data_IF_518110291029
#
_entry.id   IF_518110291029
#
_cell.length_a   1.000
_cell.length_b   1.000
_cell.length_c   1.000
_cell.angle_alpha   90.00
_cell.angle_beta   90.00
_cell.angle_gamma   90.00
#
_symmetry.space_group_name_H-M   'P 1'
#
loop_
_entity.id
_entity.type
_entity.pdbx_description
1 polymer ?
#
# COMPACT_ATOMS: atom_id res chain seq x y z
N UNK A 1 -26.17 0.64 -32.83
CA UNK A 1 -27.55 -0.75 -32.27
C UNK A 1 -26.83 -1.54 -31.53
N UNK A 2 -27.19 -1.70 -30.15
CA UNK A 2 -26.20 -1.88 -28.64
C UNK A 2 -26.07 -3.25 -29.19
N UNK A 3 -24.99 -4.39 -29.12
CA UNK A 3 -24.55 -5.80 -28.70
C UNK A 3 -24.94 -6.33 -27.30
N UNK A 4 -25.54 -5.75 -26.50
CA UNK A 4 -26.70 -5.70 -25.28
C UNK A 4 -27.86 -6.73 -26.05
N UNK A 5 -28.41 -6.64 -27.11
CA UNK A 5 -29.55 -7.51 -27.06
C UNK A 5 -29.13 -9.04 -27.51
N UNK A 6 -27.87 -8.80 -28.17
CA UNK A 6 -26.97 -9.82 -29.07
C UNK A 6 -26.26 -10.90 -27.73
N UNK A 7 -25.91 -10.13 -26.56
CA UNK A 7 -25.63 -11.00 -25.61
C UNK A 7 -26.60 -12.61 -25.14
N UNK A 8 -25.65 -13.25 -24.83
CA UNK A 8 -26.27 -14.61 -24.23
C UNK A 8 -26.58 -14.43 -22.63
N UNK A 9 -28.06 -15.30 -22.40
CA UNK A 9 -27.98 -14.76 -20.68
C UNK A 9 -27.34 -14.88 -19.77
N UNK A 10 -26.05 -15.22 -19.66
CA UNK A 10 -24.84 -15.32 -18.69
C UNK A 10 -24.32 -13.86 -19.08
N UNK A 11 -24.07 -13.12 -20.17
CA UNK A 11 -23.53 -12.29 -20.37
C UNK A 11 -24.51 -11.34 -20.13
N UNK A 12 -25.50 -10.90 -20.06
CA UNK A 12 -26.64 -9.93 -19.81
C UNK A 12 -26.72 -9.47 -18.01
N UNK A 13 -26.44 -11.10 -17.48
CA UNK A 13 -26.42 -10.96 -15.94
C UNK A 13 -25.08 -10.48 -15.57
N UNK A 14 -23.85 -10.64 -16.09
CA UNK A 14 -22.96 -10.05 -16.18
C UNK A 14 -23.12 -8.32 -16.52
N UNK A 15 -23.26 -7.85 -17.33
CA UNK A 15 -23.67 -7.07 -18.06
C UNK A 15 -24.59 -6.02 -16.77
N UNK A 16 -25.59 -6.34 -16.39
CA UNK A 16 -26.95 -6.17 -15.24
C UNK A 16 -25.74 -6.04 -13.94
N UNK A 17 -24.65 -7.26 -13.73
CA UNK A 17 -24.26 -6.55 -12.26
C UNK A 17 -23.48 -5.67 -12.64
N UNK A 18 -22.82 -5.02 -13.80
CA UNK A 18 -21.66 -4.49 -13.78
C UNK A 18 -22.22 -3.02 -13.93
N UNK A 19 -23.51 -2.54 -14.61
CA UNK A 19 -24.33 -1.75 -14.70
C UNK A 19 -25.31 -1.01 -13.75
N UNK A 20 -25.57 -2.38 -12.88
CA UNK A 20 -26.53 -2.24 -11.43
C UNK A 20 -25.79 -1.78 -10.50
N UNK A 21 -24.17 -2.02 -10.62
CA UNK A 21 -23.70 -0.72 -9.08
C UNK A 21 -23.18 0.02 -9.74
N UNK A 22 -23.76 0.69 -10.79
CA UNK A 22 -23.32 2.61 -11.12
C UNK A 22 -21.93 2.50 -11.91
N UNK A 23 -21.44 1.64 -12.06
CA UNK A 23 -20.37 1.20 -13.35
C UNK A 23 -20.93 1.60 -14.72
N UNK A 24 -20.59 3.04 -15.08
CA UNK A 24 -21.26 3.57 -16.08
C UNK A 24 -19.60 3.43 -16.81
N UNK A 25 -19.28 3.01 -18.44
CA UNK A 25 -18.44 2.84 -19.22
C UNK A 25 -17.78 4.28 -19.65
N UNK A 26 -19.11 5.03 -20.19
CA UNK A 26 -18.89 6.35 -20.24
C UNK A 26 -18.43 7.58 -20.02
N UNK A 27 -18.76 7.13 -18.12
CA UNK A 27 -18.43 8.67 -17.64
C UNK A 27 -16.56 8.14 -16.73
N UNK A 28 -16.00 9.47 -17.11
CA UNK A 28 -14.82 9.47 -17.16
C UNK A 28 -14.42 9.43 -15.03
N UNK A 29 -15.47 10.05 -14.07
CA UNK A 29 -15.03 9.76 -12.76
C UNK A 29 -15.16 8.33 -12.60
N UNK A 30 -16.41 7.66 -13.62
CA UNK A 30 -16.14 6.46 -12.96
C UNK A 30 -14.78 5.47 -13.29
N UNK A 31 -14.04 6.02 -14.27
CA UNK A 31 -13.00 5.39 -14.66
C UNK A 31 -11.69 5.70 -13.51
N UNK A 32 -12.18 7.01 -13.45
CA UNK A 32 -10.81 7.78 -12.19
C UNK A 32 -10.89 6.94 -11.22
N UNK A 33 -12.16 6.61 -10.32
CA UNK A 33 -12.19 5.96 -9.36
C UNK A 33 -11.78 4.51 -9.31
N UNK A 34 -12.40 3.67 -10.25
CA UNK A 34 -11.46 2.73 -10.45
C UNK A 34 -9.79 2.17 -10.61
N UNK A 35 -9.55 3.90 -11.18
CA UNK A 35 -8.15 3.73 -11.26
C UNK A 35 -7.36 4.08 -9.85
N UNK A 36 -7.99 4.91 -8.69
CA UNK A 36 -7.62 5.27 -7.74
C UNK A 36 -7.83 3.84 -7.11
N UNK A 37 -8.81 2.88 -6.93
CA UNK A 37 -8.59 1.78 -6.39
C UNK A 37 -7.44 1.09 -6.37
N UNK A 38 -7.81 0.69 -7.84
CA UNK A 38 -6.51 -0.62 -8.67
C UNK A 38 -4.63 0.48 -8.30
N UNK A 39 -4.73 1.80 -8.30
CA UNK A 39 -3.40 2.24 -7.99
C UNK A 39 -3.40 1.75 -6.32
N UNK A 40 -4.08 2.49 -5.72
CA UNK A 40 -3.65 2.27 -4.10
C UNK A 40 -3.89 0.45 -3.93
N UNK A 41 -4.61 -0.53 -4.68
CA UNK A 41 -4.22 -2.11 -4.55
C UNK A 41 -2.63 -2.02 -5.28
N UNK A 42 -1.77 -1.67 -5.69
CA UNK A 42 -0.74 -1.90 -6.01
C UNK A 42 0.25 -1.49 -5.21
N UNK A 43 -0.19 -0.21 -4.52
CA UNK A 43 0.51 0.42 -3.54
C UNK A 43 0.54 -0.53 -1.81
N UNK A 44 -0.79 -1.16 -1.73
CA UNK A 44 -0.65 -2.32 -0.51
C UNK A 44 0.46 -3.38 -0.91
N UNK A 45 -0.16 -4.13 -2.50
CA UNK A 45 0.59 -5.19 -2.42
C UNK A 45 2.80 -5.31 -2.42
N UNK A 46 2.75 -4.15 -3.34
CA UNK A 46 4.65 -3.36 -2.94
C UNK A 46 4.80 -3.50 -1.63
N UNK A 47 3.89 -3.07 -0.56
CA UNK A 47 4.03 -2.88 0.79
C UNK A 47 4.36 -3.78 1.84
N UNK A 48 2.92 -4.98 1.34
CA UNK A 48 3.15 -5.88 1.47
C UNK A 48 4.46 -6.92 1.19
N UNK A 49 5.01 -6.84 0.16
CA UNK A 49 6.05 -7.46 -0.49
C UNK A 49 7.44 -7.01 0.62
N UNK A 50 7.10 -6.07 0.80
CA UNK A 50 8.36 -5.19 1.08
C UNK A 50 8.42 -5.57 2.92
N UNK A 51 7.07 -5.89 3.50
CA UNK A 51 7.24 -6.25 4.67
C UNK A 51 7.47 -7.85 5.15
N UNK A 52 7.04 -8.32 3.72
CA UNK A 52 7.62 -9.75 3.59
C UNK A 52 8.76 -10.32 3.75
N UNK A 53 9.84 -9.17 3.12
CA UNK A 53 11.42 -9.31 3.01
C UNK A 53 11.57 -8.81 4.69
N UNK A 54 11.27 -8.03 5.14
CA UNK A 54 11.81 -7.56 6.80
C UNK A 54 11.45 -8.63 7.16
N UNK A 55 10.17 -9.68 7.60
CA UNK A 55 9.82 -10.24 8.33
C UNK A 55 10.89 -11.77 7.80
N UNK A 56 11.27 -12.10 6.70
CA UNK A 56 12.06 -12.92 6.41
C UNK A 56 13.78 -12.63 7.17
N UNK A 57 14.35 -11.43 7.06
CA UNK A 57 15.36 -11.07 7.05
C UNK A 57 15.37 -10.66 8.62
N UNK A 58 14.62 -10.66 9.32
CA UNK A 58 14.71 -10.31 10.71
C UNK A 58 14.60 -11.89 11.76
N UNK A 59 13.37 -12.81 10.83
CA UNK A 59 13.95 -13.93 11.11
C UNK A 59 14.54 -15.03 10.82
N UNK A 60 15.77 -14.84 9.97
CA UNK A 60 16.70 -14.81 10.14
C UNK A 60 18.21 -14.52 10.64
N UNK A 61 17.92 -13.14 10.85
CA UNK A 61 18.80 -12.26 11.31
C UNK A 61 18.87 -13.00 13.04
N UNK A 62 17.71 -13.58 13.58
CA UNK A 62 18.00 -13.63 15.19
C UNK A 62 18.19 -15.46 14.94
N UNK A 63 17.67 -15.95 13.94
CA UNK A 63 18.22 -17.36 13.89
C UNK A 63 20.15 -17.84 13.85
N UNK A 64 20.21 -16.44 12.85
CA UNK A 64 21.68 -16.88 12.88
C UNK A 64 22.81 -15.82 14.45
N UNK A 65 21.81 -14.90 14.77
CA UNK A 65 22.58 -14.35 15.63
C UNK A 65 22.44 -14.83 16.98
N UNK A 66 21.13 -15.31 17.21
CA UNK A 66 20.84 -15.07 18.68
C UNK A 66 21.27 -16.59 19.32
N UNK A 67 22.44 -17.61 19.81
CA UNK A 67 22.64 -18.26 20.33
C UNK A 67 22.08 -19.49 21.14
N UNK A 68 22.09 -20.33 21.28
CA UNK A 68 20.88 -21.12 22.58
C UNK A 68 21.54 -21.31 23.82
N UNK A 69 20.49 -20.95 24.54
CA UNK A 69 21.15 -20.36 26.16
C UNK A 69 21.49 -21.49 26.21
N UNK A 70 22.98 -20.86 27.37
CA UNK A 70 23.43 -21.84 27.94
C UNK A 70 23.62 -21.46 29.46
N UNK A 71 24.81 -22.54 30.12
CA UNK A 71 24.51 -22.16 31.62
C UNK A 71 25.58 -21.03 31.84
N UNK A 72 26.48 -20.67 31.13
CA UNK A 72 27.29 -19.77 31.19
C UNK A 72 26.97 -18.35 30.71
N UNK A 73 26.19 -18.55 29.40
CA UNK A 73 25.23 -17.61 28.78
C UNK A 73 24.28 -17.77 28.81
N UNK A 74 23.47 -17.15 29.83
CA UNK A 74 21.38 -17.71 30.31
C UNK A 74 20.73 -16.52 28.95
N UNK A 75 21.23 -15.78 28.63
CA UNK A 75 20.77 -14.60 28.18
C UNK A 75 21.11 -14.35 26.89
N UNK A 76 20.72 -13.78 25.80
CA UNK A 76 21.46 -13.20 24.50
C UNK A 76 21.80 -11.90 24.44
N UNK A 77 22.98 -11.77 23.49
CA UNK A 77 23.55 -10.69 23.99
C UNK A 77 22.16 -9.14 23.45
N UNK A 78 22.19 -8.08 24.55
CA UNK A 78 21.17 -7.34 24.21
C UNK A 78 21.42 -6.40 23.11
N UNK A 79 22.51 -5.69 22.45
CA UNK A 79 22.66 -5.66 20.45
C UNK A 79 22.07 -6.26 19.98
N UNK A 80 22.20 -7.90 19.81
CA UNK A 80 21.90 -8.71 18.63
C UNK A 80 20.15 -8.21 18.87
N UNK A 81 19.72 -8.62 20.23
CA UNK A 81 18.17 -7.72 20.36
C UNK A 81 18.21 -6.77 20.19
N UNK A 82 18.19 -6.00 20.20
CA UNK A 82 18.57 -4.37 20.25
C UNK A 82 17.87 -4.33 18.50
N UNK A 83 18.81 -5.10 17.74
CA UNK A 83 18.99 -4.96 16.12
C UNK A 83 17.45 -5.66 16.22
N UNK A 84 17.26 -7.14 16.37
CA UNK A 84 16.08 -7.62 15.88
C UNK A 84 15.30 -6.51 16.37
N UNK A 85 14.76 -6.42 17.61
CA UNK A 85 13.85 -5.74 17.46
C UNK A 85 13.96 -4.31 16.81
N UNK A 86 14.82 -3.46 15.72
CA UNK A 86 14.93 -2.49 15.34
C UNK A 86 14.31 -3.34 13.99
N UNK A 87 14.41 -4.14 13.04
CA UNK A 87 13.95 -4.66 12.01
C UNK A 87 12.52 -5.02 12.17
N UNK A 88 12.08 -5.86 13.76
CA UNK A 88 10.76 -5.86 14.08
C UNK A 88 9.92 -4.60 13.85
N UNK A 89 10.14 -3.27 14.04
CA UNK A 89 9.98 -2.28 14.31
C UNK A 89 9.57 -1.40 12.64
N UNK A 90 10.74 -1.24 11.81
CA UNK A 90 10.23 -1.28 10.36
C UNK A 90 9.30 -2.06 9.76
N UNK A 91 9.46 -3.59 9.88
CA UNK A 91 8.20 -4.25 9.85
C UNK A 91 6.80 -3.79 10.19
N UNK A 92 6.68 -3.50 10.99
CA UNK A 92 5.72 -2.74 12.07
C UNK A 92 5.44 -1.50 11.02
N UNK A 93 5.82 -0.52 10.99
CA UNK A 93 6.10 0.87 10.33
C UNK A 93 5.07 0.73 8.77
N UNK A 94 6.24 -0.05 8.50
CA UNK A 94 5.56 -0.61 6.99
C UNK A 94 4.31 -1.27 6.49
N UNK A 95 3.94 -2.40 7.54
CA UNK A 95 2.69 -2.86 7.72
C UNK A 95 1.87 -1.59 8.30
N UNK A 96 1.55 -1.05 9.01
CA UNK A 96 0.91 0.21 9.38
C UNK A 96 0.62 1.07 8.04
N UNK A 97 1.39 1.73 7.23
CA UNK A 97 1.46 2.15 5.77
C UNK A 97 0.05 1.13 4.91
N UNK A 98 0.49 -0.14 4.86
CA UNK A 98 -0.47 -0.60 4.58
C UNK A 98 -1.73 -0.76 4.62
N UNK A 99 -1.93 -0.99 5.70
CA UNK A 99 -3.14 -0.23 7.20
C UNK A 99 -4.12 0.72 6.35
N UNK A 100 -3.06 2.20 6.51
CA UNK A 100 -3.29 3.23 6.50
C UNK A 100 -4.10 3.19 4.74
N UNK A 101 -3.36 3.35 3.67
CA UNK A 101 -3.74 3.26 2.48
C UNK A 101 -4.96 2.17 1.71
N UNK A 102 -4.94 1.43 2.80
CA UNK A 102 -6.46 0.01 2.24
C UNK A 102 -7.34 1.06 2.68
N UNK A 103 -7.25 2.01 3.95
CA UNK A 103 -8.57 2.70 4.31
C UNK A 103 -8.41 4.25 4.35
N UNK A 104 -7.32 4.42 3.24
CA UNK A 104 -7.97 5.61 2.76
C UNK A 104 -9.19 6.49 1.72
N UNK A 105 -10.02 7.57 2.57
CA UNK A 105 -10.98 7.96 2.62
C UNK A 105 -11.19 8.38 0.81
N UNK A 106 -11.88 7.59 -0.05
CA UNK A 106 -12.48 7.74 -1.30
C UNK A 106 -13.59 9.18 -1.69
N UNK A 107 -13.37 10.38 -2.70
CA UNK A 107 -14.87 10.93 -2.96
C UNK A 107 -15.81 10.27 -2.80
N UNK A 108 -17.08 10.84 -1.89
CA UNK A 108 -18.14 10.01 -1.63
C UNK A 108 -19.60 10.57 -3.12
N UNK A 109 -19.85 9.18 -3.79
CA UNK A 109 -20.89 9.57 -4.38
C UNK A 109 -22.39 10.38 -4.52
N UNK A 110 -22.11 11.23 -3.92
CA UNK A 110 -23.11 12.00 -3.74
C UNK A 110 -23.98 12.66 -4.67
N UNK A 111 -24.93 12.19 -5.50
CA UNK A 111 -25.98 12.58 -6.09
C UNK A 111 -26.19 14.02 -6.18
N UNK A 112 -26.32 14.61 -4.96
CA UNK A 112 -26.86 15.95 -4.31
C UNK A 112 -25.73 17.04 -4.76
N UNK A 113 -24.37 16.77 -4.76
CA UNK A 113 -23.61 17.69 -4.54
C UNK A 113 -22.61 17.43 -5.83
N UNK A 114 -22.85 16.29 -6.64
CA UNK A 114 -22.05 16.02 -7.82
C UNK A 114 -21.90 17.51 -8.78
N UNK A 115 -22.71 17.69 -9.12
CA UNK A 115 -22.98 19.41 -9.65
C UNK A 115 -22.36 20.48 -9.23
N UNK A 116 -21.99 20.47 -8.19
CA UNK A 116 -20.82 21.56 -7.79
C UNK A 116 -19.39 21.46 -7.06
N UNK A 117 -18.72 20.11 -7.24
CA UNK A 117 -17.89 19.42 -6.83
C UNK A 117 -17.46 19.45 -8.38
N UNK A 118 -15.70 19.84 -9.18
CA UNK A 118 -15.18 19.55 -9.80
C UNK A 118 -14.30 18.31 -10.01
N UNK A 119 -15.54 17.21 -9.67
CA UNK A 119 -15.12 15.90 -9.08
C UNK A 119 -13.72 15.12 -10.07
N UNK A 120 -13.84 15.21 -11.21
CA UNK A 120 -13.07 15.15 -11.79
C UNK A 120 -11.63 15.66 -11.91
N UNK A 121 -11.90 16.57 -11.57
CA UNK A 121 -9.94 17.27 -11.44
C UNK A 121 -9.44 17.05 -10.25
N UNK A 122 -10.76 17.01 -9.04
CA UNK A 122 -10.06 16.04 -8.05
C UNK A 122 -9.59 14.56 -7.79
N UNK A 123 -10.52 13.58 -8.52
CA UNK A 123 -9.83 12.57 -8.88
C UNK A 123 -8.46 12.66 -9.68
N UNK A 124 -8.42 13.30 -10.40
CA UNK A 124 -7.33 13.53 -11.37
C UNK A 124 -6.40 13.98 -10.42
N UNK A 125 -6.11 15.14 -9.58
CA UNK A 125 -4.93 15.05 -8.81
C UNK A 125 -5.16 14.61 -7.49
N UNK A 126 -5.86 13.23 -6.83
CA UNK A 126 -5.66 12.43 -6.21
C UNK A 126 -4.76 11.23 -6.99
N UNK A 127 -5.19 10.97 -8.08
CA UNK A 127 -4.38 9.89 -9.53
C UNK A 127 -3.04 10.18 -9.14
N UNK A 128 -2.68 11.35 -9.20
CA UNK A 128 -1.39 11.81 -9.38
C UNK A 128 -0.34 11.75 -7.93
N UNK A 129 -1.16 11.95 -7.07
CA UNK A 129 -0.50 11.80 -5.50
C UNK A 129 -0.70 10.14 -5.53
N UNK A 130 -1.45 9.26 -6.17
CA UNK A 130 -1.70 7.53 -5.98
C UNK A 130 -0.25 6.83 -6.76
N UNK A 131 0.11 7.83 -8.02
CA UNK A 131 1.00 7.36 -8.57
C UNK A 131 2.11 7.78 -7.69
N UNK A 132 2.62 8.59 -6.91
CA UNK A 132 4.01 9.19 -6.38
C UNK A 132 3.80 7.71 -5.36
N UNK A 133 2.79 7.31 -4.86
CA UNK A 133 2.97 6.31 -3.88
C UNK A 133 3.08 5.02 -4.17
N UNK A 134 2.77 4.44 -5.44
CA UNK A 134 2.95 3.70 -5.60
C UNK A 134 4.64 3.33 -6.00
N UNK A 135 5.30 4.64 -6.59
CA UNK A 135 6.76 4.96 -6.90
C UNK A 135 7.46 4.60 -5.56
N UNK A 136 7.05 5.06 -4.65
CA UNK A 136 8.03 5.16 -3.25
C UNK A 136 7.73 3.85 -2.73
N UNK A 137 6.47 3.24 -2.57
CA UNK A 137 6.06 1.89 -2.62
C UNK A 137 7.45 0.82 -2.84
N UNK A 138 7.30 1.22 -4.46
CA UNK A 138 8.02 0.18 -5.46
C UNK A 138 10.00 0.61 -4.97
N UNK A 139 10.30 1.86 -4.81
CA UNK A 139 11.54 1.96 -4.23
C UNK A 139 11.70 1.33 -2.69
N UNK A 140 10.89 1.40 -1.92
CA UNK A 140 11.10 0.77 -0.54
C UNK A 140 11.20 -0.61 -0.63
N UNK A 141 10.16 -1.09 -1.67
CA UNK A 141 10.05 -2.78 -2.10
C UNK A 141 11.66 -3.26 -2.23
N UNK A 142 11.86 -2.40 -3.33
CA UNK A 142 13.31 -2.70 -3.71
C UNK A 142 14.76 -2.57 -3.17
N UNK A 143 14.50 -1.84 -1.72
CA UNK A 143 15.44 -1.61 -0.95
C UNK A 143 15.51 -2.69 0.12
N UNK A 144 14.29 -3.73 0.35
CA UNK A 144 14.04 -4.67 1.23
C UNK A 144 13.71 -6.07 0.71
N UNK A 145 13.06 -6.39 -0.21
CA UNK A 145 12.96 -7.34 -0.64
C UNK A 145 14.52 -8.55 -0.85
N UNK A 146 14.81 -9.23 -0.90
CA UNK A 146 15.80 -10.35 -0.69
C UNK A 146 16.84 -9.80 0.14
N UNK A 147 16.88 -8.52 0.77
CA UNK A 147 17.80 -7.92 1.83
C UNK A 147 18.21 -8.76 2.88
N UNK A 148 19.60 -8.75 3.00
CA UNK A 148 19.52 -9.50 4.87
C UNK A 148 19.58 -8.70 5.63
N UNK A 149 19.35 -8.85 7.01
CA UNK A 149 19.11 -8.22 7.80
C UNK A 149 20.03 -6.73 9.01
N UNK A 150 21.73 -7.63 8.23
CA UNK A 150 22.43 -6.70 8.83
C UNK A 150 22.44 -5.44 7.47
N UNK A 151 22.43 -5.80 6.61
CA UNK A 151 22.53 -4.66 5.43
C UNK A 151 20.81 -3.76 5.70
N UNK A 152 19.95 -4.09 5.97
CA UNK A 152 19.01 -3.51 6.43
C UNK A 152 19.24 -2.73 7.64
N UNK A 153 19.59 -3.23 8.37
CA UNK A 153 19.64 -2.24 9.61
C UNK A 153 21.49 -1.12 9.30
N UNK A 154 22.09 -1.65 8.29
CA UNK A 154 23.27 -0.82 8.08
C UNK A 154 22.20 0.17 7.11
N UNK A 155 21.49 0.34 6.60
CA UNK A 155 20.67 1.16 5.60
C UNK A 155 19.41 1.76 5.79
N UNK A 156 19.80 1.61 7.61
CA UNK A 156 17.88 2.02 8.23
C UNK A 156 17.56 3.63 8.14
N UNK A 157 18.40 4.17 8.13
CA UNK A 157 18.18 5.85 7.48
C UNK A 157 17.18 6.14 6.54
N UNK A 158 18.15 5.23 5.60
CA UNK A 158 17.08 5.17 4.04
C UNK A 158 15.61 4.72 4.10
N UNK A 159 15.77 3.70 4.55
CA UNK A 159 14.10 2.56 4.91
C UNK A 159 13.48 3.63 5.75
N UNK A 160 14.11 4.82 6.62
CA UNK A 160 12.88 5.78 7.83
C UNK A 160 12.53 6.78 6.70
N UNK A 161 13.50 7.50 5.95
CA UNK A 161 13.60 8.59 4.69
C UNK A 161 12.29 7.94 4.06
N UNK A 162 12.26 6.86 3.39
CA UNK A 162 11.65 6.20 2.28
C UNK A 162 10.01 6.08 3.14
N UNK A 163 9.77 5.73 4.11
CA UNK A 163 8.65 5.27 4.94
C UNK A 163 8.05 6.88 5.85
N UNK A 164 9.06 7.83 5.61
CA UNK A 164 8.66 8.74 5.93
C UNK A 164 7.97 9.91 4.64
N UNK A 165 8.48 9.28 3.87
CA UNK A 165 8.17 10.06 2.13
C UNK A 165 6.63 9.72 2.13
N UNK A 166 6.19 8.14 2.39
CA UNK A 166 5.07 7.61 1.76
C UNK A 166 3.96 8.50 2.77
N UNK A 167 4.69 8.46 4.28
CA UNK A 167 3.47 9.21 5.44
C UNK A 167 3.33 10.54 4.97
N UNK A 168 4.12 11.35 4.70
CA UNK A 168 3.74 12.76 3.72
C UNK A 168 2.72 12.82 3.12
N UNK A 169 2.90 11.79 2.10
CA UNK A 169 1.96 11.74 0.47
C UNK A 169 0.86 11.47 0.88
N UNK A 170 0.89 10.38 2.15
CA UNK A 170 -0.59 10.08 2.31
C UNK A 170 -1.31 11.29 3.22
N UNK A 171 -0.70 12.07 4.05
CA UNK A 171 -1.25 13.17 4.75
C UNK A 171 -1.49 14.16 3.44
N UNK A 172 -0.62 14.27 2.55
CA UNK A 172 -1.40 14.96 1.51
C UNK A 172 -2.68 14.43 1.15
N UNK A 173 -2.65 13.63 0.43
CA UNK A 173 -3.87 13.35 -0.10
C UNK A 173 -4.99 13.19 0.75
N UNK A 174 -4.68 12.88 2.16
CA UNK A 174 -6.00 13.02 2.73
C UNK A 174 -6.45 14.72 3.48
N UNK A 175 -5.27 15.21 3.13
CA UNK A 175 -6.23 16.87 3.49
C UNK A 175 -6.64 17.40 2.19
N UNK A 176 -6.04 17.09 0.77
CA UNK A 176 -6.95 17.52 -0.15
C UNK A 176 -8.78 16.76 -0.29
N UNK A 177 -8.75 15.70 0.78
CA UNK A 177 -10.06 15.83 0.99
C UNK A 177 -11.16 16.45 1.55
N UNK A 178 -10.25 17.25 2.56
CA UNK A 178 -11.08 18.24 3.79
C UNK A 178 -10.93 18.98 3.07
#
# INVERSE_FOLDING_TARGET
>A
MSRFYEAGPLAKVGINLFYGYGYNFYRQENQLRADDQRVRQMACSLLSRARAGIDEAEARYRRDNIAPPTRANPFPDATIVANAQTLERLGREVGALEGQIRHQPVPENDRMAQRYRQEAGTLAALAEKDAVLVGQAELLRSMLEGVAGDAMLAGKREIEVGIAAITATLRERQTFLL
#
